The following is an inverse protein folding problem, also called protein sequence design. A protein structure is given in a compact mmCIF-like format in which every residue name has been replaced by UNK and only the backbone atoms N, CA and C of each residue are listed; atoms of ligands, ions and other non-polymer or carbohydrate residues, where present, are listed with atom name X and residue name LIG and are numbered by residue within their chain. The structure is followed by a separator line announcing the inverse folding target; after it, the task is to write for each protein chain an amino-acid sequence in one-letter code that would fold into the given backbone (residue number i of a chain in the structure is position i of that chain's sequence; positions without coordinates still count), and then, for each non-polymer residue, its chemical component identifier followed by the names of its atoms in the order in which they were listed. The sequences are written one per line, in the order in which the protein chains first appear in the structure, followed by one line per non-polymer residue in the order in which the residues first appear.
data_IF_269085028688
#
_entry.id   IF_269085028688
#
_cell.length_a   1.000
_cell.length_b   1.000
_cell.length_c   1.000
_cell.angle_alpha   90.00
_cell.angle_beta   90.00
_cell.angle_gamma   90.00
#
_symmetry.space_group_name_H-M   'P 1'
#
loop_
_entity.id
_entity.type
_entity.pdbx_description
1 polymer ?
#
# COMPACT_ATOMS: atom_id res chain seq x y z
N UNK A 1 -5.46 42.15 39.07
CA UNK A 1 -6.24 40.31 38.96
C UNK A 1 -5.76 40.58 37.34
N UNK A 2 -4.72 39.79 37.25
CA UNK A 2 -4.30 39.35 36.11
C UNK A 2 -4.76 37.68 35.61
N UNK A 3 -5.73 37.73 34.68
CA UNK A 3 -6.57 36.55 33.81
C UNK A 3 -5.29 35.31 33.51
N UNK A 4 -5.98 34.37 34.60
CA UNK A 4 -5.21 32.70 34.12
C UNK A 4 -5.99 32.48 32.88
N UNK A 5 -5.94 33.22 31.21
CA UNK A 5 -6.37 31.85 29.98
C UNK A 5 -5.20 31.63 29.62
N UNK A 6 -4.81 30.30 29.78
CA UNK A 6 -3.55 29.51 29.41
C UNK A 6 -3.24 28.07 28.69
N UNK A 7 -4.47 27.33 29.11
CA UNK A 7 -4.39 25.81 29.67
C UNK A 7 -5.72 25.06 28.64
N UNK A 8 -6.31 25.64 27.73
CA UNK A 8 -7.15 24.92 27.66
C UNK A 8 -6.60 24.44 26.13
N UNK A 9 -6.17 25.25 25.66
CA UNK A 9 -5.42 25.12 24.04
C UNK A 9 -4.65 24.19 23.28
N UNK A 10 -3.84 23.41 24.17
CA UNK A 10 -2.84 22.58 23.96
C UNK A 10 -3.51 21.33 23.59
N UNK A 11 -4.63 20.53 24.15
CA UNK A 11 -4.98 19.21 23.65
C UNK A 11 -5.86 19.57 22.24
N UNK A 12 -6.47 20.41 21.83
CA UNK A 12 -7.22 20.96 20.95
C UNK A 12 -6.22 21.12 19.80
N UNK A 13 -4.99 22.02 19.67
CA UNK A 13 -4.14 21.84 18.85
C UNK A 13 -3.43 20.88 18.34
N UNK A 14 -2.86 19.58 19.31
CA UNK A 14 -2.34 18.30 19.37
C UNK A 14 -3.07 17.89 18.62
N UNK A 15 -4.81 17.72 18.67
CA UNK A 15 -5.59 16.72 17.88
C UNK A 15 -5.89 17.55 16.73
N UNK A 16 -5.87 18.89 16.26
CA UNK A 16 -6.43 20.05 15.40
C UNK A 16 -4.33 18.94 14.09
N UNK A 17 -3.52 19.17 15.10
CA UNK A 17 -2.35 18.85 14.17
C UNK A 17 -2.24 17.54 13.63
N UNK A 18 -2.80 16.38 14.59
CA UNK A 18 -2.75 15.23 14.41
C UNK A 18 -3.70 14.64 13.15
N UNK A 19 -5.08 15.30 13.13
CA UNK A 19 -5.94 14.90 12.32
C UNK A 19 -6.19 15.49 11.21
N UNK A 20 -5.98 16.84 11.10
CA UNK A 20 -5.79 17.90 9.86
C UNK A 20 -4.80 17.02 8.57
N UNK A 21 -5.22 17.52 7.54
CA UNK A 21 -4.33 16.83 6.29
C UNK A 21 -3.30 17.62 5.90
N UNK A 22 -2.46 17.10 5.72
CA UNK A 22 -0.55 17.96 6.04
C UNK A 22 0.70 16.54 5.53
N UNK A 23 0.23 15.35 5.86
CA UNK A 23 1.42 14.36 5.90
C UNK A 23 1.91 13.98 4.59
N UNK A 24 3.44 14.23 4.55
CA UNK A 24 3.60 13.98 2.74
C UNK A 24 3.67 12.52 2.70
N UNK A 25 2.55 12.12 2.35
CA UNK A 25 2.48 11.22 1.79
C UNK A 25 1.46 10.64 0.62
N UNK A 26 1.16 12.08 -0.21
CA UNK A 26 0.15 11.61 -1.41
C UNK A 26 0.29 10.67 -2.36
N UNK A 27 2.15 10.61 -2.77
CA UNK A 27 1.66 9.36 -3.65
C UNK A 27 1.72 7.76 -3.04
N UNK A 28 2.34 7.72 -1.14
CA UNK A 28 2.02 6.14 -1.01
C UNK A 28 0.51 5.94 -0.50
N UNK A 29 -0.09 7.12 -0.29
CA UNK A 29 -1.46 6.83 -0.76
C UNK A 29 -2.33 6.20 -1.89
N UNK A 30 -1.91 6.98 -3.08
CA UNK A 30 -2.49 6.60 -4.45
C UNK A 30 -2.08 5.39 -4.99
N UNK A 31 -0.84 5.27 -4.36
CA UNK A 31 0.07 3.62 -4.58
C UNK A 31 -0.94 2.52 -3.66
N UNK A 32 -1.12 2.67 -2.78
CA UNK A 32 -1.59 2.12 -1.49
C UNK A 32 -3.16 1.83 -2.22
N UNK A 33 -3.95 2.79 -2.31
CA UNK A 33 -5.22 2.66 -2.94
C UNK A 33 -5.25 1.43 -3.59
N UNK A 34 -4.38 1.61 -5.06
CA UNK A 34 -4.85 1.07 -6.60
C UNK A 34 -4.11 -0.77 -5.80
N UNK A 35 -3.04 -0.78 -4.60
CA UNK A 35 -2.90 -2.21 -4.13
C UNK A 35 -4.02 -2.62 -3.20
N UNK A 36 -4.07 -1.90 -2.44
CA UNK A 36 -5.72 -2.54 -1.58
C UNK A 36 -7.23 -2.92 -2.18
N UNK A 37 -7.08 -1.65 -3.78
CA UNK A 37 -8.31 -2.49 -4.88
C UNK A 37 -8.02 -3.70 -5.40
N UNK A 38 -6.31 -3.95 -5.95
CA UNK A 38 -6.00 -5.01 -6.28
C UNK A 38 -5.82 -6.50 -5.68
N UNK A 39 -5.96 -5.83 -4.10
CA UNK A 39 -5.87 -7.55 -2.79
C UNK A 39 -7.15 -7.60 -3.43
N UNK A 40 -8.18 -6.37 -3.04
CA UNK A 40 -9.82 -7.00 -2.78
C UNK A 40 -9.94 -7.39 -3.92
N UNK A 41 -9.97 -7.11 -5.04
CA UNK A 41 -9.81 -7.63 -6.73
C UNK A 41 -9.63 -9.17 -6.49
N UNK A 42 -8.34 -9.83 -6.15
CA UNK A 42 -7.84 -11.24 -6.00
C UNK A 42 -8.80 -12.11 -5.17
N UNK A 43 -8.99 -11.32 -4.05
CA UNK A 43 -9.96 -11.87 -2.95
C UNK A 43 -11.30 -12.75 -3.44
N UNK A 44 -11.69 -11.60 -4.15
CA UNK A 44 -13.74 -11.73 -4.67
C UNK A 44 -13.05 -12.97 -5.60
N UNK A 45 -12.20 -12.26 -6.91
CA UNK A 45 -12.47 -12.77 -7.95
C UNK A 45 -12.14 -14.52 -7.48
N UNK A 46 -10.89 -14.92 -6.52
CA UNK A 46 -11.17 -16.33 -6.16
C UNK A 46 -11.84 -16.60 -5.41
N UNK A 47 -12.79 -16.23 -4.46
CA UNK A 47 -13.96 -16.66 -4.17
C UNK A 47 -15.55 -16.93 -5.17
N UNK A 48 -15.14 -16.08 -6.22
CA UNK A 48 -16.41 -16.08 -7.68
C UNK A 48 -16.04 -17.49 -8.13
N UNK A 49 -14.96 -18.54 -7.96
CA UNK A 49 -15.29 -19.66 -8.12
C UNK A 49 -15.09 -20.89 -7.62
N UNK A 50 -15.28 -20.71 -5.69
CA UNK A 50 -15.29 -21.09 -5.01
C UNK A 50 -16.43 -21.32 -4.17
N UNK A 51 -16.93 -20.11 -3.89
CA UNK A 51 -18.35 -20.14 -2.73
C UNK A 51 -19.15 -20.58 -2.92
N UNK A 52 -20.00 -20.93 -3.84
CA UNK A 52 -20.98 -22.07 -4.07
C UNK A 52 -20.54 -23.12 -3.40
N UNK A 53 -19.46 -23.84 -3.68
CA UNK A 53 -18.97 -25.04 -3.19
C UNK A 53 -18.20 -24.96 -1.77
N UNK A 54 -17.89 -24.32 -0.81
CA UNK A 54 -17.32 -23.62 0.04
C UNK A 54 -19.01 -23.32 1.05
N UNK A 55 -19.91 -22.75 1.00
CA UNK A 55 -20.68 -21.91 2.17
C UNK A 55 -22.23 -21.87 0.93
N UNK A 56 -21.80 -22.21 -0.32
CA UNK A 56 -23.68 -22.50 -0.88
C UNK A 56 -25.06 -23.40 0.03
N UNK A 57 -25.59 -23.05 -0.85
CA UNK A 57 -26.87 -24.29 -0.29
C UNK A 57 -26.51 -25.74 -0.35
N UNK A 58 -25.66 -26.26 -1.51
CA UNK A 58 -25.45 -27.29 -1.43
C UNK A 58 -23.63 -27.69 -1.01
N UNK A 59 -22.99 -26.46 -0.75
CA UNK A 59 -21.33 -26.50 -0.25
C UNK A 59 -20.99 -27.24 0.56
N UNK A 60 -20.10 -27.43 0.96
CA UNK A 60 -19.28 -27.95 1.92
C UNK A 60 -19.87 -27.79 3.78
N UNK A 61 -19.73 -26.18 4.28
CA UNK A 61 -20.39 -25.94 5.13
C UNK A 61 -21.68 -24.73 4.89
N UNK A 62 -22.70 -25.33 4.62
CA UNK A 62 -23.79 -24.58 3.98
C UNK A 62 -23.78 -23.48 5.15
N UNK A 63 -23.97 -22.25 4.83
CA UNK A 63 -23.85 -20.92 5.48
C UNK A 63 -25.77 -20.90 6.30
N UNK A 64 -26.72 -21.37 5.33
CA UNK A 64 -28.19 -21.73 5.41
C UNK A 64 -28.19 -22.23 6.50
N UNK A 65 -27.34 -23.31 7.07
CA UNK A 65 -27.46 -24.44 8.24
C UNK A 65 -26.44 -23.58 9.31
N UNK A 66 -25.54 -23.08 9.11
CA UNK A 66 -24.66 -22.33 10.33
C UNK A 66 -25.67 -20.87 10.70
N UNK A 67 -25.88 -20.24 9.99
CA UNK A 67 -26.40 -19.08 10.26
C UNK A 67 -27.90 -19.24 11.62
N UNK A 68 -28.86 -19.93 10.76
CA UNK A 68 -29.81 -20.30 11.63
C UNK A 68 -29.41 -21.50 13.01
N UNK A 69 -28.42 -21.95 13.14
CA UNK A 69 -27.75 -22.79 14.47
C UNK A 69 -27.36 -21.38 15.33
N UNK A 70 -26.18 -20.79 15.06
CA UNK A 70 -25.34 -19.60 15.78
C UNK A 70 -26.52 -19.13 15.97
N UNK A 71 -28.28 -18.29 15.43
CA UNK A 71 -28.78 -17.45 15.87
C UNK A 71 -30.02 -18.31 16.53
N UNK A 72 -30.25 -20.09 17.22
CA UNK A 72 -30.33 -20.54 18.01
C UNK A 72 -30.00 -20.60 19.33
N UNK A 73 -28.60 -20.44 19.40
CA UNK A 73 -27.57 -20.85 20.74
C UNK A 73 -27.34 -19.66 20.98
N UNK A 74 -27.13 -18.65 20.37
CA UNK A 74 -26.66 -17.08 20.79
C UNK A 74 -27.69 -15.82 20.83
N UNK A 75 -28.88 -16.16 20.05
CA UNK A 75 -29.71 -15.73 20.02
C UNK A 75 -29.41 -14.22 19.15
N UNK A 76 -30.11 -12.87 19.73
CA UNK A 76 -29.47 -11.79 19.20
C UNK A 76 -27.96 -12.06 18.80
N UNK A 77 -26.81 -12.31 19.56
CA UNK A 77 -25.74 -12.30 19.69
C UNK A 77 -25.14 -12.65 18.33
N UNK A 78 -25.72 -13.20 17.52
CA UNK A 78 -25.28 -14.10 16.15
C UNK A 78 -25.33 -12.89 15.34
N UNK A 79 -25.93 -11.95 15.23
CA UNK A 79 -24.97 -11.02 14.05
C UNK A 79 -24.27 -10.00 14.97
N UNK A 80 -23.40 -9.89 15.68
CA UNK A 80 -22.51 -9.68 16.18
C UNK A 80 -20.93 -10.56 16.20
N UNK A 81 -21.61 -11.68 16.10
CA UNK A 81 -20.73 -13.21 16.06
C UNK A 81 -20.60 -13.24 14.53
N UNK A 82 -21.49 -13.09 14.05
CA UNK A 82 -21.36 -13.32 12.40
C UNK A 82 -21.97 -12.10 11.75
N UNK A 83 -21.50 -11.13 11.01
CA UNK A 83 -21.54 -9.77 10.61
C UNK A 83 -21.41 -10.01 9.40
N UNK A 84 -22.89 -10.42 8.99
CA UNK A 84 -22.77 -10.71 7.36
C UNK A 84 -24.14 -10.38 6.36
N UNK A 85 -23.92 -9.83 5.40
CA UNK A 85 -25.17 -9.84 4.54
C UNK A 85 -26.03 -11.03 4.03
N UNK A 86 -25.63 -11.56 4.71
CA UNK A 86 -26.36 -13.17 4.07
C UNK A 86 -27.15 -13.61 5.10
N UNK A 87 -27.43 -13.06 5.93
CA UNK A 87 -28.75 -12.96 6.64
C UNK A 87 -30.13 -12.40 6.26
N UNK A 88 -29.70 -11.90 5.07
CA UNK A 88 -31.09 -11.66 3.92
C UNK A 88 -31.44 -12.43 3.26
N UNK A 89 -30.48 -13.45 2.98
CA UNK A 89 -30.40 -14.45 1.83
C UNK A 89 -28.88 -15.28 1.84
N UNK A 90 -29.22 -16.64 2.25
CA UNK A 90 -27.90 -17.50 1.70
C UNK A 90 -28.29 -18.18 0.45
N UNK A 91 -29.03 -18.04 -0.32
CA UNK A 91 -29.17 -18.53 -1.59
C UNK A 91 -27.83 -18.45 -2.37
N UNK A 92 -27.65 -18.99 -3.52
CA UNK A 92 -26.53 -18.92 -4.71
C UNK A 92 -26.39 -17.40 -4.98
N UNK A 93 -27.46 -17.24 -5.78
CA UNK A 93 -27.97 -15.52 -6.29
C UNK A 93 -27.69 -14.37 -5.42
N UNK A 94 -27.80 -14.37 -3.96
CA UNK A 94 -27.04 -14.05 -3.11
C UNK A 94 -25.80 -13.79 -3.30
N UNK A 95 -25.23 -14.84 -2.70
CA UNK A 95 -23.51 -15.17 -2.98
C UNK A 95 -22.97 -14.44 -4.13
N UNK A 96 -23.55 -14.77 -5.45
CA UNK A 96 -22.97 -13.74 -6.68
C UNK A 96 -22.85 -12.88 -6.23
N UNK A 97 -24.15 -12.38 -5.79
CA UNK A 97 -24.66 -10.60 -5.62
C UNK A 97 -23.80 -10.02 -5.05
N UNK A 98 -22.92 -10.72 -3.70
CA UNK A 98 -21.82 -9.96 -2.80
C UNK A 98 -20.79 -10.23 -3.37
N UNK A 99 -20.34 -11.02 -4.05
CA UNK A 99 -19.12 -11.54 -4.47
C UNK A 99 -19.06 -10.23 -5.82
N UNK A 100 -20.18 -10.56 -6.81
CA UNK A 100 -19.73 -9.04 -8.10
C UNK A 100 -19.95 -7.54 -7.70
N UNK A 101 -20.65 -7.60 -6.41
CA UNK A 101 -20.86 -6.21 -5.76
C UNK A 101 -18.84 -5.92 -4.81
N UNK A 102 -18.54 -6.70 -4.81
CA UNK A 102 -16.90 -6.53 -4.11
C UNK A 102 -15.90 -6.46 -5.49
N UNK A 103 -16.42 -7.23 -6.47
CA UNK A 103 -14.92 -7.23 -7.66
C UNK A 103 -15.66 -5.79 -8.31
N UNK A 104 -16.85 -5.33 -8.11
CA UNK A 104 -17.23 -3.89 -9.12
C UNK A 104 -16.44 -2.52 -7.64
N UNK A 105 -16.76 -3.14 -6.07
CA UNK A 105 -15.90 -1.79 -5.22
C UNK A 105 -14.69 -2.62 -5.48
N UNK A 106 -14.16 -2.89 -5.71
CA UNK A 106 -12.69 -3.70 -5.66
C UNK A 106 -11.80 -2.46 -7.20
N UNK A 107 -12.76 -2.59 -8.45
CA UNK A 107 -12.52 -2.14 -9.95
C UNK A 107 -12.18 -0.54 -9.21
N UNK A 108 -13.66 0.28 -8.35
CA UNK A 108 -13.58 1.36 -8.28
C UNK A 108 -12.77 1.78 -7.14
N UNK A 109 -12.61 1.17 -6.67
CA UNK A 109 -10.73 1.22 -5.87
C UNK A 109 -9.80 1.61 -6.47
N UNK A 110 -9.15 1.13 -7.30
CA UNK A 110 -8.17 0.86 -8.53
C UNK A 110 -8.22 1.80 -9.05
N UNK A 111 -9.75 2.19 -10.08
CA UNK A 111 -9.87 3.52 -10.67
C UNK A 111 -9.85 4.64 -10.07
N UNK A 112 -10.06 4.84 -8.55
CA UNK A 112 -10.38 6.08 -7.69
C UNK A 112 -11.47 6.58 -7.89
N UNK A 113 -12.31 5.67 -7.98
CA UNK A 113 -13.82 6.48 -7.91
C UNK A 113 -14.50 6.41 -6.82
N UNK A 114 -14.81 7.30 -5.88
CA UNK A 114 -15.93 7.59 -4.95
C UNK A 114 -15.40 6.59 -4.16
N UNK A 115 -13.66 6.39 -3.61
CA UNK A 115 -12.80 5.59 -3.25
C UNK A 115 -13.41 5.21 -1.54
N UNK A 116 -13.45 6.16 -0.99
CA UNK A 116 -14.21 5.69 0.44
C UNK A 116 -15.29 4.35 0.27
N UNK A 117 -16.59 5.06 -0.30
CA UNK A 117 -17.69 4.50 -0.37
C UNK A 117 -17.31 2.93 -0.93
N UNK A 118 -16.44 2.71 -2.28
CA UNK A 118 -15.87 1.67 -2.64
C UNK A 118 -15.30 0.87 -1.41
N UNK A 119 -14.33 1.14 -1.43
CA UNK A 119 -13.61 0.50 0.34
C UNK A 119 -14.59 -0.03 1.32
N UNK A 120 -15.41 0.90 1.52
CA UNK A 120 -16.60 0.26 2.62
C UNK A 120 -17.87 -0.59 2.66
N UNK A 121 -17.87 -0.52 0.52
CA UNK A 121 -18.38 -1.94 -0.14
C UNK A 121 -17.57 -2.80 -0.02
N UNK A 122 -16.41 -3.05 -0.65
CA UNK A 122 -15.63 -3.87 -0.55
C UNK A 122 -15.42 -4.75 0.91
N UNK A 123 -15.13 -3.89 1.70
CA UNK A 123 -15.07 -3.84 3.50
C UNK A 123 -16.13 -4.90 3.92
N UNK A 124 -17.15 -4.01 3.70
CA UNK A 124 -18.64 -5.23 4.17
C UNK A 124 -18.85 -5.97 3.58
N UNK A 125 -18.83 -6.16 2.13
CA UNK A 125 -18.90 -7.63 1.17
C UNK A 125 -17.05 -8.69 1.78
N UNK A 126 -16.64 -8.21 2.15
CA UNK A 126 -15.41 -8.92 2.45
C UNK A 126 -15.78 -9.63 3.65
N UNK A 127 -16.45 -9.22 4.37
CA UNK A 127 -16.67 -9.13 6.10
C UNK A 127 -18.06 -10.09 5.88
N UNK A 128 -18.83 -10.02 5.06
CA UNK A 128 -19.90 -10.97 5.13
C UNK A 128 -19.24 -12.58 5.02
N UNK A 129 -18.36 -12.42 3.76
CA UNK A 129 -17.96 -13.66 3.51
C UNK A 129 -17.27 -13.87 4.78
N UNK A 130 -16.35 -13.72 5.63
CA UNK A 130 -15.39 -14.03 7.07
C UNK A 130 -16.67 -14.50 7.90
N UNK A 131 -17.92 -13.72 7.78
CA UNK A 131 -18.62 -14.17 9.14
C UNK A 131 -19.26 -15.48 8.97
N UNK A 132 -19.66 -15.44 7.16
CA UNK A 132 -20.50 -16.94 6.81
C UNK A 132 -19.98 -18.34 6.82
N UNK A 133 -18.45 -17.66 6.43
CA UNK A 133 -17.36 -19.06 5.68
C UNK A 133 -16.80 -19.88 7.02
N UNK A 134 -16.96 -20.06 8.25
CA UNK A 134 -17.04 -21.11 9.34
C UNK A 134 -15.19 -20.76 8.74
N UNK A 135 -14.68 -22.33 9.37
CA UNK A 135 -13.23 -22.54 9.11
C UNK A 135 -12.45 -22.19 7.57
N UNK A 136 -12.99 -21.93 6.50
CA UNK A 136 -12.57 -21.50 5.41
C UNK A 136 -12.17 -19.75 5.30
N UNK A 137 -12.58 -19.26 6.99
CA UNK A 137 -11.64 -18.12 6.64
C UNK A 137 -11.90 -17.82 8.15
N UNK A 138 -11.35 -16.45 8.47
CA UNK A 138 -11.26 -16.21 9.85
C UNK A 138 -9.26 -16.54 10.56
N UNK A 139 -8.74 -16.20 8.83
CA UNK A 139 -7.28 -16.23 8.79
C UNK A 139 -6.64 -15.01 9.11
N UNK A 140 -5.63 -14.99 9.97
CA UNK A 140 -5.38 -13.39 10.67
C UNK A 140 -5.41 -12.56 9.41
N UNK A 141 -4.64 -12.84 7.93
CA UNK A 141 -4.79 -11.84 6.91
C UNK A 141 -5.95 -11.09 6.43
N UNK A 142 -7.20 -12.19 7.25
CA UNK A 142 -8.18 -11.89 6.75
C UNK A 142 -8.87 -10.36 7.02
N UNK A 143 -8.60 -10.37 8.77
CA UNK A 143 -8.41 -9.35 9.65
C UNK A 143 -8.06 -7.94 9.54
N UNK A 144 -6.58 -8.15 9.03
CA UNK A 144 -5.65 -7.56 8.57
C UNK A 144 -6.15 -6.77 7.46
N UNK A 145 -6.80 -7.64 6.61
CA UNK A 145 -7.08 -6.66 5.17
C UNK A 145 -8.30 -5.95 5.59
N UNK A 146 -9.39 -6.36 6.62
CA UNK A 146 -10.30 -5.45 7.19
C UNK A 146 -10.05 -4.35 7.84
N UNK A 147 -8.83 -4.23 8.66
CA UNK A 147 -8.30 -3.25 9.21
C UNK A 147 -7.66 -2.14 8.28
N UNK A 148 -6.74 -2.63 7.17
CA UNK A 148 -5.93 -1.91 6.84
C UNK A 148 -7.55 -0.95 5.55
N UNK A 149 -8.50 -2.00 5.54
CA UNK A 149 -9.72 -1.03 4.39
C UNK A 149 -10.16 -0.17 5.58
N UNK A 150 -10.72 -0.49 6.81
CA UNK A 150 -11.34 0.88 7.76
C UNK A 150 -10.03 1.89 8.05
N UNK A 151 -9.10 1.81 8.39
CA UNK A 151 -7.97 3.01 8.51
C UNK A 151 -7.78 3.64 6.78
N UNK A 152 -7.69 2.81 6.02
CA UNK A 152 -8.10 3.77 4.40
C UNK A 152 -9.17 4.31 4.25
N UNK A 153 -10.56 4.77 5.30
CA UNK A 153 -11.44 5.50 5.24
C UNK A 153 -11.10 6.90 5.50
N UNK A 154 -9.84 6.67 6.55
CA UNK A 154 -9.63 8.10 7.50
C UNK A 154 -8.23 8.89 6.47
N UNK A 155 -7.94 8.24 5.36
CA UNK A 155 -6.88 8.53 3.93
C UNK A 155 -6.98 9.92 3.60
N UNK A 156 -8.30 10.79 4.01
CA UNK A 156 -8.77 11.70 3.53
C UNK A 156 -9.05 12.08 1.80
N UNK A 157 -9.75 13.15 0.76
CA UNK A 157 -10.01 13.64 0.16
C UNK A 157 -8.69 13.36 -0.83
N UNK A 158 -8.85 13.04 -2.50
CA UNK A 158 -8.17 13.19 -3.60
C UNK A 158 -7.42 14.55 -3.81
N UNK A 159 -7.99 15.63 -2.83
CA UNK A 159 -7.81 16.99 -3.57
C UNK A 159 -6.85 17.56 -1.79
N UNK A 160 -6.52 16.42 -1.19
CA UNK A 160 -5.85 17.21 0.17
C UNK A 160 -4.89 16.06 0.43
N UNK A 161 -3.68 16.32 0.70
CA UNK A 161 -2.69 15.55 1.56
C UNK A 161 -3.54 14.91 3.13
N UNK A 162 -3.19 13.29 3.04
CA UNK A 162 -3.73 12.02 3.79
C UNK A 162 -3.42 13.06 5.42
N UNK A 163 -4.05 12.42 6.74
CA UNK A 163 -3.79 12.99 8.29
C UNK A 163 -2.91 12.50 8.48
N UNK A 164 -1.98 12.80 9.17
CA UNK A 164 -1.13 12.31 10.46
C UNK A 164 -1.36 10.86 10.77
N UNK A 165 -2.49 11.12 11.40
CA UNK A 165 -3.20 9.57 12.19
C UNK A 165 -3.59 8.37 11.28
N UNK A 166 -4.05 9.00 10.33
CA UNK A 166 -4.60 7.41 9.20
C UNK A 166 -2.95 7.04 8.62
N UNK A 167 -1.87 7.72 8.45
CA UNK A 167 -1.20 7.85 7.93
C UNK A 167 0.25 6.52 8.87
N UNK A 168 -0.18 7.25 10.54
CA UNK A 168 0.86 6.80 11.30
C UNK A 168 -0.06 5.01 11.62
N UNK A 169 -1.64 5.12 11.49
CA UNK A 169 -2.27 4.05 12.12
C UNK A 169 -2.12 3.18 11.03
N UNK A 170 -1.63 2.96 9.40
CA UNK A 170 -1.09 2.07 8.77
C UNK A 170 0.31 1.66 8.66
N UNK A 171 0.92 2.60 9.07
CA UNK A 171 2.50 2.19 9.78
C UNK A 171 2.93 1.49 11.08
N UNK A 172 1.63 1.88 11.75
CA UNK A 172 1.40 0.67 12.98
C UNK A 172 0.80 -0.22 13.07
N UNK A 173 0.04 -0.05 11.74
CA UNK A 173 -0.41 -1.72 11.29
C UNK A 173 0.64 -2.59 10.69
N UNK A 174 1.36 -2.01 9.76
CA UNK A 174 2.58 -2.64 9.09
C UNK A 174 3.53 -2.93 10.21
N UNK A 175 4.15 -2.31 11.53
CA UNK A 175 4.76 -2.59 12.47
C UNK A 175 4.35 -3.51 13.03
N UNK A 176 3.00 -3.64 13.72
CA UNK A 176 2.14 -4.93 14.93
C UNK A 176 2.02 -5.85 13.52
N UNK A 177 2.02 -6.26 12.24
CA UNK A 177 2.14 -7.37 11.58
C UNK A 177 3.60 -8.26 11.92
N UNK A 178 4.56 -7.49 11.27
CA UNK A 178 5.74 -7.97 11.47
C UNK A 178 6.25 -8.27 12.59
N UNK A 179 6.31 -7.18 13.56
CA UNK A 179 6.32 -7.28 15.49
C UNK A 179 5.78 -8.61 16.05
N UNK A 180 4.69 -8.59 15.57
CA UNK A 180 3.47 -10.10 16.81
C UNK A 180 3.94 -11.00 15.77
N UNK A 181 4.54 -11.48 14.45
CA UNK A 181 5.16 -12.31 13.97
C UNK A 181 6.15 -13.23 14.65
N UNK A 182 7.08 -12.33 15.04
CA UNK A 182 8.45 -12.44 15.29
C UNK A 182 8.42 -12.63 16.92
N UNK A 183 7.10 -11.88 17.60
CA UNK A 183 7.45 -12.48 18.90
C UNK A 183 6.69 -13.79 19.08
N UNK A 184 5.37 -14.07 18.42
CA UNK A 184 4.77 -15.74 18.12
C UNK A 184 5.41 -16.32 17.59
N UNK A 185 6.97 -16.77 17.31
CA UNK A 185 7.80 -17.13 16.86
C UNK A 185 8.91 -17.28 17.81
N UNK A 186 8.90 -16.51 18.65
CA UNK A 186 9.85 -16.50 20.24
C UNK A 186 9.00 -17.27 21.36
N UNK A 187 7.99 -17.13 21.26
CA UNK A 187 7.24 -16.97 22.04
C UNK A 187 6.50 -18.41 21.61
N UNK A 188 6.00 -18.77 20.93
CA UNK A 188 5.26 -20.51 20.63
C UNK A 188 5.99 -21.92 21.10
N UNK A 189 7.22 -20.96 21.89
CA UNK A 189 8.22 -22.75 22.41
C UNK A 189 8.75 -23.10 21.67
N UNK A 190 8.75 -22.72 20.11
CA UNK A 190 9.23 -23.96 19.22
C UNK A 190 10.97 -23.56 19.00
N UNK A 191 11.30 -24.69 19.47
CA UNK A 191 13.11 -24.45 19.35
C UNK A 191 13.55 -24.46 18.51
N UNK A 192 13.13 -24.32 17.39
CA UNK A 192 13.51 -24.39 15.99
C UNK A 192 13.75 -22.63 15.47
N UNK A 193 13.02 -21.75 15.70
CA UNK A 193 13.33 -20.20 15.50
C UNK A 193 14.60 -19.98 16.36
N UNK A 194 14.44 -20.38 17.51
CA UNK A 194 15.81 -20.15 18.39
C UNK A 194 17.23 -20.83 17.91
N UNK A 195 17.12 -21.93 17.80
CA UNK A 195 18.60 -23.00 17.08
C UNK A 195 18.61 -22.47 15.23
N UNK A 196 17.99 -21.38 14.66
CA UNK A 196 18.19 -21.50 13.26
C UNK A 196 17.75 -22.37 12.50
N UNK A 197 16.98 -23.42 12.85
CA UNK A 197 17.03 -24.39 11.85
C UNK A 197 15.50 -24.32 11.37
N UNK A 198 14.68 -23.89 11.58
CA UNK A 198 13.30 -23.62 11.49
C UNK A 198 12.91 -23.43 9.78
N UNK A 199 14.09 -23.15 9.10
CA UNK A 199 14.15 -22.63 7.17
C UNK A 199 14.63 -24.14 6.63
N UNK A 200 15.00 -25.22 7.47
CA UNK A 200 15.67 -26.35 6.85
C UNK A 200 14.55 -27.49 6.37
N UNK A 201 12.84 -26.95 7.07
CA UNK A 201 11.96 -27.65 6.72
C UNK A 201 10.85 -26.80 5.95
N UNK A 202 11.21 -25.49 5.85
CA UNK A 202 9.85 -24.71 5.72
C UNK A 202 9.63 -24.59 4.25
N UNK A 203 10.64 -24.54 3.19
CA UNK A 203 10.32 -24.50 1.41
C UNK A 203 9.26 -25.87 0.86
N UNK A 204 9.56 -26.72 2.31
CA UNK A 204 8.69 -27.97 1.73
C UNK A 204 7.23 -28.06 2.27
N UNK A 205 7.34 -27.44 3.50
CA UNK A 205 5.94 -27.32 4.60
C UNK A 205 5.54 -26.17 4.29
N UNK A 206 5.99 -24.79 3.45
CA UNK A 206 5.25 -23.75 3.51
C UNK A 206 3.81 -23.87 2.66
N UNK A 207 3.21 -23.26 2.95
CA UNK A 207 1.38 -23.07 2.29
C UNK A 207 2.21 -22.79 0.58
N UNK A 208 1.34 -23.86 -0.17
CA UNK A 208 1.42 -24.44 -1.72
C UNK A 208 2.76 -23.81 -2.00
N UNK A 209 3.93 -24.91 -1.47
CA UNK A 209 5.23 -24.57 -2.15
C UNK A 209 5.80 -24.16 -3.36
N UNK A 210 6.36 -23.21 -3.68
CA UNK A 210 6.44 -23.21 -5.36
C UNK A 210 7.70 -23.72 -6.43
N UNK A 211 7.91 -24.29 -7.14
CA UNK A 211 9.26 -24.19 -7.97
C UNK A 211 10.53 -23.62 -7.51
N UNK A 212 10.43 -22.39 -7.54
CA UNK A 212 11.46 -21.42 -6.27
C UNK A 212 11.60 -22.05 -5.11
N UNK A 213 10.93 -22.39 -3.89
CA UNK A 213 10.58 -22.99 -2.93
C UNK A 213 11.53 -24.05 -2.74
N UNK A 214 10.72 -25.00 -3.81
CA UNK A 214 11.70 -26.34 -3.98
C UNK A 214 13.18 -26.74 -4.38
N UNK A 215 13.67 -25.45 -4.73
CA UNK A 215 15.04 -25.10 -4.99
C UNK A 215 15.94 -24.42 -3.71
N UNK A 216 14.90 -23.51 -3.00
CA UNK A 216 15.51 -23.19 -1.87
C UNK A 216 15.74 -23.87 -1.23
N UNK A 217 15.14 -25.11 -0.68
CA UNK A 217 15.17 -26.37 0.25
C UNK A 217 16.48 -26.99 -0.22
N UNK A 218 17.08 -26.69 -1.30
CA UNK A 218 18.35 -27.60 -1.47
C UNK A 218 19.60 -27.02 -1.30
N UNK A 219 19.40 -26.04 -0.77
CA UNK A 219 20.36 -25.10 -0.86
C UNK A 219 20.80 -25.46 0.87
N UNK A 220 22.62 -25.16 1.37
CA UNK A 220 23.12 -25.95 2.47
C UNK A 220 22.55 -25.08 4.33
N UNK A 221 22.25 -26.18 4.99
CA UNK A 221 21.96 -25.31 6.26
C UNK A 221 22.49 -24.21 6.46
N UNK A 222 23.40 -23.68 6.28
CA UNK A 222 23.96 -22.25 6.70
C UNK A 222 23.25 -21.13 5.87
N UNK A 223 22.83 -21.46 4.39
CA UNK A 223 21.34 -20.18 4.13
C UNK A 223 20.37 -20.41 4.76
N UNK A 224 19.82 -21.98 5.15
CA UNK A 224 18.45 -21.75 5.91
C UNK A 224 18.52 -20.63 7.39
N UNK A 225 19.90 -21.39 7.99
CA UNK A 225 20.20 -20.25 9.26
C UNK A 225 20.08 -19.40 8.96
N UNK A 226 20.88 -18.33 8.29
CA UNK A 226 20.98 -17.30 7.45
C UNK A 226 19.53 -16.22 6.77
N UNK A 227 18.71 -16.86 6.45
CA UNK A 227 16.87 -16.97 6.17
C UNK A 227 16.65 -17.22 7.29
N UNK A 228 16.51 -17.53 8.63
CA UNK A 228 15.95 -17.81 9.35
C UNK A 228 16.26 -16.07 10.79
N UNK A 229 17.59 -16.63 10.66
CA UNK A 229 18.06 -15.43 11.51
C UNK A 229 17.54 -13.73 10.65
N UNK A 230 17.83 -13.60 9.87
CA UNK A 230 17.14 -12.40 8.67
C UNK A 230 15.84 -12.20 8.82
N UNK A 231 14.88 -13.30 9.19
CA UNK A 231 13.35 -12.96 9.63
C UNK A 231 13.48 -12.79 10.66
N UNK A 232 14.34 -13.59 11.93
CA UNK A 232 13.72 -12.37 13.09
C UNK A 232 14.50 -11.12 13.09
N UNK A 233 15.83 -10.76 12.68
CA UNK A 233 15.95 -9.45 12.61
C UNK A 233 15.28 -8.33 12.19
N UNK A 234 14.07 -9.06 10.60
CA UNK A 234 13.41 -8.05 10.70
C UNK A 234 11.77 -7.89 11.25
N UNK A 235 11.57 -9.04 11.81
CA UNK A 235 10.29 -8.50 12.59
C UNK A 235 10.51 -8.08 13.97
N UNK A 236 11.92 -8.40 14.10
CA UNK A 236 11.97 -8.07 15.81
C UNK A 236 12.91 -7.01 15.84
N UNK A 237 13.71 -6.49 15.05
CA UNK A 237 14.84 -5.36 15.32
C UNK A 237 14.33 -4.26 14.06
N UNK A 238 14.47 -4.64 12.75
CA UNK A 238 14.41 -3.46 11.75
C UNK A 238 13.10 -2.94 11.82
N UNK A 239 12.07 -3.60 11.94
CA UNK A 239 10.77 -2.76 11.81
C UNK A 239 10.77 -1.53 12.89
N UNK A 240 11.71 -1.67 14.24
CA UNK A 240 11.56 -0.64 15.27
C UNK A 240 12.06 0.54 14.56
N UNK A 241 13.01 0.53 13.28
CA UNK A 241 13.27 1.79 12.42
C UNK A 241 12.44 2.53 12.11
N UNK A 242 10.95 2.27 12.28
CA UNK A 242 9.77 2.84 11.68
C UNK A 242 9.54 4.20 12.63
N UNK A 243 9.96 4.30 14.07
CA UNK A 243 9.63 4.71 14.74
C UNK A 243 10.79 6.56 15.02
N UNK A 244 11.86 5.99 14.23
CA UNK A 244 13.50 6.41 13.86
C UNK A 244 12.93 7.76 12.60
N UNK A 245 13.87 8.71 12.65
CA UNK A 245 13.81 9.78 11.49
C UNK A 245 13.61 9.34 10.00
N UNK A 246 13.36 9.87 9.07
CA UNK A 246 12.77 9.45 7.76
C UNK A 246 13.75 8.92 7.20
N UNK A 247 14.79 8.94 7.02
CA UNK A 247 16.10 8.16 6.47
C UNK A 247 16.27 7.06 7.36
N UNK A 248 15.70 6.45 8.54
CA UNK A 248 15.59 4.76 9.38
C UNK A 248 14.64 4.09 8.42
N UNK A 249 13.30 5.20 7.79
CA UNK A 249 12.24 3.93 7.31
C UNK A 249 12.49 3.79 5.77
N UNK A 250 13.43 4.54 5.35
CA UNK A 250 13.93 4.03 3.84
C UNK A 250 14.85 2.88 4.41
N UNK A 251 15.60 2.40 4.94
CA UNK A 251 16.05 1.55 5.36
C UNK A 251 15.46 0.36 6.24
N UNK A 252 14.54 0.63 6.64
CA UNK A 252 14.08 -0.76 7.44
C UNK A 252 12.57 -1.05 5.83
N UNK A 253 12.12 0.11 4.61
CA UNK A 253 11.66 -0.58 3.80
C UNK A 253 12.76 -0.93 2.72
N UNK A 254 14.12 -0.83 2.79
CA UNK A 254 14.83 -1.55 1.94
C UNK A 254 15.05 -3.02 2.60
N UNK A 255 15.56 -3.12 4.28
CA UNK A 255 15.53 -4.22 4.77
C UNK A 255 14.10 -4.95 4.57
N UNK A 256 13.17 -4.73 4.21
CA UNK A 256 11.92 -5.51 4.52
C UNK A 256 11.39 -5.87 3.41
N UNK A 257 11.67 -5.15 2.53
CA UNK A 257 11.13 -5.72 1.13
C UNK A 257 11.69 -6.93 0.58
N UNK A 258 12.88 -7.47 0.71
CA UNK A 258 13.45 -8.34 0.21
C UNK A 258 12.77 -9.71 0.54
N UNK A 259 12.56 -9.48 2.32
CA UNK A 259 11.92 -10.94 3.28
C UNK A 259 10.16 -10.92 2.37
N UNK A 260 9.68 -9.72 1.95
CA UNK A 260 8.17 -10.26 1.77
C UNK A 260 8.41 -10.68 -0.06
N UNK A 261 9.49 -10.28 -0.78
CA UNK A 261 9.56 -10.97 -1.97
C UNK A 261 10.17 -12.42 -1.77
N UNK A 262 10.28 -12.41 -1.37
CA UNK A 262 11.04 -14.04 -0.78
C UNK A 262 10.02 -14.86 -0.38
N UNK A 263 9.50 -14.45 0.20
CA UNK A 263 8.28 -15.38 1.01
C UNK A 263 7.33 -15.39 -0.62
N UNK A 264 6.73 -14.07 -1.04
CA UNK A 264 6.29 -14.01 -1.97
C UNK A 264 6.79 -15.70 -3.45
N UNK A 265 7.36 -15.89 -3.68
CA UNK A 265 8.32 -16.03 -4.73
C UNK A 265 8.58 -17.69 -4.70
N UNK A 266 8.90 -18.39 -2.84
CA UNK A 266 8.75 -19.56 -2.24
C UNK A 266 7.50 -20.15 -2.21
N UNK A 267 6.59 -19.29 -1.24
CA UNK A 267 5.66 -19.76 -0.94
C UNK A 267 4.20 -19.35 -1.53
N UNK A 268 2.74 -19.49 -1.18
CA UNK A 268 1.67 -18.81 -1.11
C UNK A 268 0.94 -18.38 -0.15
N UNK A 269 0.92 -17.51 1.01
CA UNK A 269 0.32 -16.98 1.73
C UNK A 269 -0.96 -16.36 1.27
N UNK A 270 -1.36 -16.44 -0.16
CA UNK A 270 -2.46 -15.06 -0.59
C UNK A 270 -2.15 -14.46 -0.77
N UNK A 271 -3.13 -13.27 0.05
CA UNK A 271 -3.09 -11.67 -0.11
C UNK A 271 -1.53 -11.23 0.93
N UNK A 272 -1.95 -12.17 1.90
CA UNK A 272 -1.41 -11.07 3.16
C UNK A 272 0.18 -10.64 2.70
N UNK A 273 1.29 -11.27 2.18
CA UNK A 273 2.34 -10.44 1.95
C UNK A 273 2.24 -9.74 0.76
N UNK A 274 1.77 -9.59 0.10
CA UNK A 274 1.19 -8.47 -1.13
C UNK A 274 0.51 -7.14 -0.22
N UNK A 275 -0.37 -7.24 0.73
CA UNK A 275 -0.86 -6.33 1.55
C UNK A 275 0.14 -5.72 2.42
N UNK A 276 1.22 -6.67 3.02
CA UNK A 276 2.32 -6.02 4.07
C UNK A 276 3.14 -5.27 3.67
N UNK A 277 3.60 -5.69 1.84
CA UNK A 277 4.15 -5.10 0.99
C UNK A 277 3.84 -3.68 0.40
N UNK A 278 2.63 -3.66 0.63
CA UNK A 278 1.83 -2.58 -0.06
C UNK A 278 1.70 -1.50 0.93
N UNK A 279 1.11 -2.10 2.63
CA UNK A 279 1.90 -0.78 3.58
C UNK A 279 3.02 -0.32 3.82
N UNK A 280 4.04 -1.58 3.07
CA UNK A 280 5.63 -0.82 3.21
C UNK A 280 5.68 0.71 2.62
N UNK A 281 4.85 1.07 1.71
CA UNK A 281 4.86 2.50 0.85
C UNK A 281 4.29 3.65 1.62
N UNK A 282 4.17 3.56 3.03
CA UNK A 282 3.93 4.44 3.95
C UNK A 282 5.37 4.61 4.86
N UNK A 283 6.28 4.00 4.39
CA UNK A 283 7.49 3.87 4.92
C UNK A 283 8.39 5.38 3.90
N UNK A 284 7.80 5.33 2.82
CA UNK A 284 8.16 6.37 2.18
C UNK A 284 7.69 8.00 1.84
N UNK A 285 8.26 8.77 2.32
CA UNK A 285 7.63 9.95 2.49
C UNK A 285 7.64 10.61 0.95
N UNK A 286 6.92 11.66 0.33
CA UNK A 286 7.08 12.26 -0.88
C UNK A 286 8.40 13.07 -0.48
N UNK A 287 9.05 13.67 -1.25
CA UNK A 287 10.18 14.10 -1.18
C UNK A 287 11.64 13.58 -1.07
N UNK A 288 11.66 12.14 -1.24
CA UNK A 288 12.86 11.18 -1.10
C UNK A 288 13.72 11.48 -2.23
N UNK A 289 14.93 11.57 -1.97
CA UNK A 289 15.93 11.68 -3.54
C UNK A 289 15.37 10.67 -4.55
N UNK A 290 15.22 11.30 -5.95
CA UNK A 290 15.00 10.85 -7.16
C UNK A 290 12.90 11.02 -7.11
N UNK A 291 12.45 11.75 -6.16
CA UNK A 291 10.89 11.55 -6.20
C UNK A 291 10.88 13.62 -6.26
N UNK A 292 10.59 14.20 -7.37
CA UNK A 292 10.86 15.57 -7.18
C UNK A 292 9.22 15.85 -5.78
N UNK A 293 9.24 16.86 -5.46
CA UNK A 293 7.90 16.87 -4.52
C UNK A 293 6.88 17.47 -5.38
N UNK A 294 6.47 17.97 -6.10
CA UNK A 294 6.10 18.74 -7.63
C UNK A 294 4.93 17.74 -7.93
N UNK A 295 5.10 15.89 -8.45
CA UNK A 295 4.01 14.96 -8.66
C UNK A 295 3.00 15.00 -7.79
N UNK A 296 1.88 15.42 -8.95
CA UNK A 296 0.53 15.47 -8.22
C UNK A 296 -0.22 13.88 -9.18
N UNK A 297 -0.65 12.82 -8.35
CA UNK A 297 -1.61 11.84 -8.92
C UNK A 297 -3.08 12.44 -9.66
N UNK A 298 -2.86 12.36 -10.85
CA UNK A 298 -4.18 13.53 -11.75
C UNK A 298 -3.65 14.36 -12.54
N UNK A 299 -2.31 14.90 -12.66
CA UNK A 299 -2.31 16.26 -13.47
C UNK A 299 -1.49 15.19 -14.27
N UNK A 300 -2.03 14.40 -15.51
CA UNK A 300 -1.55 14.13 -16.88
C UNK A 300 -1.64 15.63 -17.24
N UNK A 301 -1.35 17.23 -16.65
CA UNK A 301 -0.88 17.75 -17.67
C UNK A 301 0.14 17.45 -18.67
N UNK A 302 -0.45 17.10 -20.31
CA UNK A 302 0.52 17.30 -21.26
C UNK A 302 1.15 18.63 -21.30
N UNK A 303 2.60 18.88 -20.38
CA UNK A 303 2.92 20.14 -20.62
C UNK A 303 2.77 20.62 -21.68
N UNK A 304 2.09 21.79 -22.51
CA UNK A 304 2.11 22.07 -23.82
C UNK A 304 4.27 22.22 -24.05
N UNK A 305 4.41 22.25 -25.52
CA UNK A 305 5.70 22.18 -25.52
C UNK A 305 6.53 23.60 -25.09
N UNK A 306 7.45 23.51 -24.79
CA UNK A 306 8.10 25.15 -24.06
C UNK A 306 7.50 25.85 -25.31
N UNK A 307 6.71 27.20 -25.35
CA UNK A 307 6.44 27.88 -26.80
C UNK A 307 7.41 28.60 -26.56
N UNK A 308 8.11 28.46 -27.54
CA UNK A 308 9.09 29.30 -28.54
C UNK A 308 9.21 30.27 -28.10
N UNK A 309 10.58 31.13 -27.33
CA UNK A 309 10.68 32.14 -27.06
C UNK A 309 10.19 33.78 -27.67
N UNK A 310 9.17 34.16 -26.83
CA UNK A 310 8.49 35.22 -27.37
C UNK A 310 9.19 36.11 -27.78
N UNK A 311 9.32 36.11 -28.94
CA UNK A 311 9.93 37.48 -29.89
C UNK A 311 10.09 38.79 -28.97
N UNK A 312 11.05 38.95 -28.60
CA UNK A 312 11.26 40.51 -27.64
C UNK A 312 10.88 41.54 -28.87
N UNK A 313 10.16 42.48 -28.11
CA UNK A 313 9.47 43.38 -28.62
C UNK A 313 10.92 44.26 -28.81
N UNK A 314 10.95 45.14 -30.06
CA UNK A 314 11.92 46.07 -30.23
C UNK A 314 12.40 47.26 -28.94
N UNK A 315 13.15 47.01 -28.82
CA UNK A 315 13.23 48.54 -27.72
C UNK A 315 12.83 49.92 -28.51
N UNK A 316 12.03 50.37 -27.59
CA UNK A 316 11.53 52.02 -28.14
C UNK A 316 12.51 52.80 -28.35
N UNK A 317 12.40 53.92 -29.76
CA UNK A 317 13.16 54.45 -29.95
C UNK A 317 13.78 56.01 -29.25
N UNK A 318 13.61 56.03 -28.01
CA UNK A 318 14.10 56.96 -27.24
C UNK A 318 15.90 57.10 -26.48
N UNK A 319 16.12 56.07 -26.93
CA UNK A 319 17.34 56.08 -26.26
C UNK A 319 18.97 55.70 -26.94
N UNK A 320 18.60 56.22 -28.10
CA UNK A 320 20.38 56.32 -28.59
C UNK A 320 20.90 57.86 -28.41
N UNK A 321 21.91 57.72 -28.04
CA UNK A 321 23.49 58.96 -27.91
C UNK A 321 23.21 58.96 -29.45
N UNK A 322 23.97 60.41 -29.38
CA UNK A 322 24.33 61.07 -30.47
C UNK A 322 25.67 60.38 -31.09
N UNK A 323 25.26 60.48 -32.40
CA UNK A 323 26.24 60.28 -33.28
C UNK A 323 27.39 61.08 -33.44
N UNK A 324 28.94 60.71 -33.37
CA UNK A 324 29.90 61.38 -33.69
C UNK A 324 30.38 61.20 -35.16
N UNK A 325 30.90 61.86 -35.89
CA UNK A 325 30.80 61.91 -37.11
C UNK A 325 32.40 61.08 -37.78
N UNK A 326 32.28 60.08 -39.13
CA UNK A 326 33.28 59.43 -39.58
C UNK A 326 34.16 59.66 -39.76
N UNK A 327 35.95 59.26 -39.78
CA UNK A 327 37.33 59.45 -40.49
C UNK A 327 37.28 58.24 -41.36
N UNK A 328 38.00 58.93 -42.53
CA UNK A 328 37.77 58.49 -43.66
C UNK A 328 39.14 57.05 -44.18
N UNK A 329 38.81 55.88 -44.79
CA UNK A 329 40.02 55.41 -45.50
C UNK A 329 40.95 54.31 -44.93
N UNK A 330 40.92 53.03 -45.35
CA UNK A 330 41.34 53.14 -46.78
C UNK A 330 41.48 51.34 -46.92
N UNK A 331 41.51 51.35 -48.46
CA UNK A 331 42.13 49.86 -48.93
C UNK A 331 42.85 49.08 -48.58
N UNK A 332 42.82 47.52 -48.80
CA UNK A 332 43.50 46.91 -49.14
C UNK A 332 42.75 45.42 -49.92
N UNK A 333 42.72 45.35 -50.71
CA UNK A 333 42.28 43.75 -51.34
C UNK A 333 42.67 42.66 -51.05
N UNK A 334 42.43 41.23 -50.71
CA UNK A 334 43.28 40.11 -52.04
C UNK A 334 41.59 39.15 -51.36
N UNK A 335 41.62 38.34 -52.21
CA UNK A 335 40.93 37.09 -52.76
C UNK A 335 42.06 35.94 -52.30
N UNK A 336 41.21 34.57 -53.05
CA UNK A 336 41.19 33.46 -51.95
C UNK A 336 41.78 32.27 -52.17
N UNK A 337 41.67 31.31 -51.50
CA UNK A 337 41.81 29.94 -51.74
C UNK A 337 41.18 28.89 -51.16
N UNK A 338 40.87 27.88 -52.13
CA UNK A 338 39.37 26.63 -51.78
C UNK A 338 40.87 25.64 -51.80
N UNK A 339 40.52 25.09 -50.56
CA UNK A 339 40.80 23.25 -51.19
C UNK A 339 40.44 22.36 -49.93
N UNK A 340 39.33 21.50 -50.47
CA UNK A 340 38.43 20.22 -49.78
C UNK A 340 39.49 19.38 -49.81
N UNK A 341 39.57 18.22 -48.92
CA UNK A 341 39.42 17.07 -49.10
C UNK A 341 38.63 16.00 -47.72
N UNK A 342 37.90 15.45 -47.57
CA UNK A 342 37.64 13.99 -47.13
C UNK A 342 39.01 13.60 -46.82
N UNK A 343 37.91 12.58 -45.57
CA UNK A 343 37.87 11.30 -45.12
C UNK A 343 36.73 11.09 -43.53
#
# INVERSE_FOLDING_TARGET
MSSVDGSAGAPQEFLTRWFAPGAPYVRARWLWLRALGLIFFSAFYSLLFQIHGLIGPNGILPAREYLPALRQITGWKAYWLAPTLLWISTSDAMLDVVVWLGIAASIAIVVNFYPRIAIAVAGICFLSFIGAAQDFASYQSDGMLLEAALLSLFLGSKKEPPSRAAVFMLQWEWFRIYFESGVVKILSGEQQWRDLTAMDKYYENGPLPTWIGWHAQQLPHSFHAFTAAYTLATELLIVWLLFLPKKSKLIAFILTTPLQIAIIVTANYAFLNYLVLALGVFLLEDGLPGYPATWQPGNLVISPPPSSPSSSSPPSPASWPPTSPPSACSSRSASPTATASSR
#
